data_IF_992182599267
#
_entry.id   IF_992182599267
#
_cell.length_a   1.000
_cell.length_b   1.000
_cell.length_c   1.000
_cell.angle_alpha   90.00
_cell.angle_beta   90.00
_cell.angle_gamma   90.00
#
_symmetry.space_group_name_H-M   'P 1'
#
loop_
_entity.id
_entity.type
_entity.pdbx_description
1 polymer ?
#
# COMPACT_ATOMS: atom_id res chain seq x y z
N UNK A 1 -0.42 18.30 10.70
CA UNK A 1 -1.26 17.10 10.90
C UNK A 1 -0.31 15.91 11.37
N UNK A 2 -0.21 15.42 12.40
CA UNK A 2 -0.30 14.00 12.72
C UNK A 2 -0.30 13.02 12.41
N UNK A 3 0.06 11.60 11.92
CA UNK A 3 -0.47 10.72 11.25
C UNK A 3 -0.06 9.91 12.47
N UNK A 4 -1.49 8.93 12.65
CA UNK A 4 -1.43 7.83 13.88
C UNK A 4 -0.33 6.79 13.36
N UNK A 5 0.61 6.03 14.07
CA UNK A 5 1.45 5.30 13.61
C UNK A 5 1.49 4.31 14.75
N UNK A 6 1.04 3.02 14.80
CA UNK A 6 1.04 2.08 15.50
C UNK A 6 2.37 1.05 15.90
N UNK A 7 3.14 1.31 14.79
CA UNK A 7 4.50 0.52 15.00
C UNK A 7 5.43 1.73 14.91
N UNK A 8 6.66 1.14 15.29
CA UNK A 8 7.62 1.31 14.91
C UNK A 8 8.21 1.55 13.41
N UNK A 9 8.19 0.30 12.75
CA UNK A 9 8.28 0.77 11.44
C UNK A 9 7.39 1.52 10.23
N UNK A 10 6.06 1.55 10.57
CA UNK A 10 5.08 3.08 10.48
C UNK A 10 5.19 4.16 10.96
N UNK A 11 6.16 4.19 12.04
CA UNK A 11 6.94 5.48 12.61
C UNK A 11 8.16 5.93 11.46
N UNK A 12 8.85 4.86 11.08
CA UNK A 12 10.55 5.26 10.26
C UNK A 12 9.46 5.57 8.85
N UNK A 13 8.42 4.65 8.64
CA UNK A 13 8.17 4.71 7.31
C UNK A 13 7.40 6.33 6.93
N UNK A 14 6.90 6.61 7.52
CA UNK A 14 6.02 8.07 7.63
C UNK A 14 7.15 9.40 7.89
N UNK A 15 8.37 8.87 8.52
CA UNK A 15 9.53 9.74 8.56
C UNK A 15 10.14 9.95 7.16
N UNK A 16 10.25 8.84 6.14
CA UNK A 16 10.68 8.42 5.17
C UNK A 16 9.93 9.38 4.08
N UNK A 17 8.66 9.46 4.17
CA UNK A 17 7.50 9.91 3.53
C UNK A 17 7.57 11.27 3.59
N UNK A 18 7.47 11.22 4.82
CA UNK A 18 7.47 13.15 5.22
C UNK A 18 9.00 13.92 4.20
N UNK A 19 10.41 13.09 4.12
CA UNK A 19 11.49 13.40 3.55
C UNK A 19 11.29 13.54 2.30
N UNK A 20 10.15 12.62 1.75
CA UNK A 20 10.87 12.57 0.41
C UNK A 20 10.54 13.99 -0.61
N UNK A 21 11.08 14.03 -1.96
CA UNK A 21 10.46 15.19 -2.50
C UNK A 21 9.36 14.54 -3.56
N UNK A 22 9.31 13.55 -3.67
CA UNK A 22 8.59 12.74 -4.94
C UNK A 22 7.49 12.38 -4.44
N UNK A 23 6.85 12.25 -3.13
CA UNK A 23 5.74 12.51 -2.39
C UNK A 23 5.42 13.80 -2.35
N UNK A 24 3.56 13.48 -2.98
CA UNK A 24 2.90 14.84 -3.18
C UNK A 24 2.03 14.75 -1.90
N UNK A 25 1.58 13.43 -1.11
CA UNK A 25 0.35 13.37 -0.69
C UNK A 25 0.43 11.94 0.06
N UNK A 26 0.56 11.79 1.14
CA UNK A 26 0.50 10.30 2.00
C UNK A 26 -1.10 10.39 2.58
N UNK A 27 -1.62 9.45 3.37
CA UNK A 27 -2.25 8.83 4.24
C UNK A 27 -2.38 7.75 4.42
N UNK A 28 -2.52 7.40 6.23
CA UNK A 28 -3.19 6.14 6.60
C UNK A 28 -4.53 5.68 6.14
N UNK A 29 -4.88 4.50 5.90
CA UNK A 29 -6.33 4.50 5.51
C UNK A 29 -6.88 3.92 6.76
N UNK A 30 -8.23 3.89 7.03
CA UNK A 30 -8.94 4.00 8.02
C UNK A 30 -9.12 2.15 8.27
N UNK A 31 -9.75 1.61 9.02
CA UNK A 31 -9.77 0.87 9.15
C UNK A 31 -11.32 -0.35 8.74
N UNK A 32 -11.56 0.96 8.08
CA UNK A 32 -13.45 0.50 7.62
C UNK A 32 -13.21 0.86 6.01
N UNK A 33 -11.68 0.98 5.27
CA UNK A 33 -11.08 0.94 3.78
C UNK A 33 -11.34 -0.73 3.47
N UNK A 34 -12.02 -1.35 3.17
CA UNK A 34 -12.31 -2.78 3.45
C UNK A 34 -12.58 -2.84 1.86
N UNK A 35 -11.32 -3.93 1.58
CA UNK A 35 -11.57 -4.74 -0.12
C UNK A 35 -11.90 -6.30 -0.03
N UNK A 36 -13.49 -6.59 -0.40
CA UNK A 36 -14.08 -7.70 -0.04
C UNK A 36 -13.16 -8.63 -1.09
N UNK A 37 -12.66 -9.85 -0.23
CA UNK A 37 -11.78 -11.11 -0.84
C UNK A 37 -12.52 -12.11 -0.16
N UNK A 38 -12.67 -13.22 -1.40
CA UNK A 38 -13.73 -14.65 -0.63
C UNK A 38 -12.72 -15.62 0.43
N UNK A 39 -11.84 -15.04 0.97
CA UNK A 39 -11.28 -15.30 1.82
C UNK A 39 -11.35 -14.53 3.23
N UNK A 40 -12.52 -13.55 3.26
CA UNK A 40 -12.56 -12.26 4.17
C UNK A 40 -11.72 -11.07 3.90
N UNK A 41 -12.30 -10.22 4.56
CA UNK A 41 -11.90 -8.22 3.88
C UNK A 41 -10.13 -8.31 3.79
N UNK A 42 -10.04 -7.43 3.51
CA UNK A 42 -8.32 -7.08 3.25
C UNK A 42 -8.95 -5.64 3.26
N UNK A 43 -7.72 -5.06 4.25
CA UNK A 43 -7.44 -3.93 4.53
C UNK A 43 -5.97 -3.04 3.81
N UNK A 44 -5.66 -2.20 3.04
CA UNK A 44 -4.63 -1.68 2.66
C UNK A 44 -4.57 -0.31 3.96
N UNK A 45 -3.20 -0.09 3.85
CA UNK A 45 -2.71 0.02 5.19
C UNK A 45 -2.32 1.95 4.44
N UNK A 46 -1.86 2.19 3.17
CA UNK A 46 -1.14 3.70 3.06
C UNK A 46 -1.88 3.80 1.98
N UNK A 47 -2.16 5.09 1.40
CA UNK A 47 -2.71 5.34 -0.17
C UNK A 47 -1.33 6.63 -0.31
N UNK A 48 -0.19 6.68 -1.18
CA UNK A 48 0.58 7.16 -1.34
C UNK A 48 0.57 7.68 -2.90
N UNK A 49 0.40 9.03 -3.05
CA UNK A 49 0.59 9.76 -4.41
C UNK A 49 1.36 10.40 -4.44
N UNK A 50 2.39 9.84 -5.74
CA UNK A 50 3.54 10.25 -6.05
C UNK A 50 3.03 11.06 -7.20
N UNK A 51 4.86 11.82 -7.79
CA UNK A 51 4.90 12.94 -8.72
C UNK A 51 6.20 12.22 -9.45
N UNK A 52 5.68 11.37 -10.62
CA UNK A 52 6.38 11.26 -11.53
C UNK A 52 6.86 12.23 -12.64
N UNK A 53 8.07 12.91 -12.84
CA UNK A 53 7.94 14.23 -13.51
C UNK A 53 6.65 14.75 -14.08
N UNK A 54 5.63 14.61 -14.81
CA UNK A 54 4.47 15.35 -15.18
C UNK A 54 3.49 14.38 -14.19
N UNK A 55 3.79 13.14 -14.24
CA UNK A 55 2.54 12.50 -13.77
C UNK A 55 2.18 12.01 -12.94
N UNK A 56 0.70 11.88 -11.88
CA UNK A 56 0.44 11.72 -10.60
C UNK A 56 0.26 10.38 -10.70
N UNK A 57 0.17 9.25 -9.94
CA UNK A 57 0.33 8.16 -9.26
C UNK A 57 0.31 7.70 -8.23
N UNK A 58 -1.01 7.52 -8.00
CA UNK A 58 -1.56 7.08 -6.79
C UNK A 58 -1.39 5.51 -6.49
N UNK A 59 -0.86 5.40 -5.56
CA UNK A 59 -0.24 4.02 -4.70
C UNK A 59 -1.08 3.76 -3.64
N UNK A 60 -1.72 2.38 -3.94
CA UNK A 60 -2.11 1.86 -2.52
C UNK A 60 -1.34 0.37 -1.75
N UNK A 61 -0.90 1.00 -0.56
CA UNK A 61 0.41 -0.16 -0.04
C UNK A 61 -0.92 -0.74 0.74
N UNK A 62 -0.20 -1.81 1.05
CA UNK A 62 -0.10 -3.08 1.78
C UNK A 62 0.88 -3.05 3.10
N UNK A 63 0.28 -2.41 4.36
CA UNK A 63 1.31 -2.55 5.39
C UNK A 63 2.56 -3.43 5.62
N UNK A 64 3.42 -3.31 6.35
CA UNK A 64 4.90 -4.13 7.05
C UNK A 64 5.05 -5.04 7.69
N UNK A 65 4.76 -5.96 7.56
CA UNK A 65 4.23 -6.87 8.51
C UNK A 65 4.77 -7.12 9.56
N UNK A 66 4.11 -6.71 10.92
CA UNK A 66 4.43 -6.97 12.17
C UNK A 66 4.57 -8.74 12.17
N UNK A 67 5.97 -9.09 12.82
CA UNK A 67 6.63 -10.48 12.99
C UNK A 67 5.23 -11.32 12.94
N UNK A 68 5.81 -13.02 12.47
CA UNK A 68 5.94 -14.31 12.86
C UNK A 68 3.87 -14.83 13.07
N UNK A 69 3.11 -14.57 11.97
CA UNK A 69 1.86 -15.46 11.86
C UNK A 69 2.24 -16.96 11.51
N UNK A 70 1.08 -17.57 11.98
CA UNK A 70 1.61 -19.41 11.78
C UNK A 70 1.34 -19.41 9.84
N UNK A 71 1.65 -20.94 9.41
CA UNK A 71 2.02 -21.09 8.47
C UNK A 71 0.21 -20.90 7.77
N UNK A 72 -0.56 -21.23 8.59
CA UNK A 72 -2.26 -21.47 8.22
C UNK A 72 -2.40 -19.38 8.56
N UNK A 73 -1.94 -18.72 8.92
CA UNK A 73 -2.36 -17.23 8.81
C UNK A 73 -1.64 -16.33 7.79
N UNK A 74 -0.32 -17.13 7.35
CA UNK A 74 0.67 -16.38 6.37
C UNK A 74 0.26 -16.87 4.68
N UNK A 75 -0.96 -18.51 4.30
CA UNK A 75 -1.58 -18.73 3.68
C UNK A 75 -2.84 -17.62 3.19
N UNK A 76 -3.62 -17.31 4.48
CA UNK A 76 -4.77 -16.37 4.29
C UNK A 76 -4.40 -15.33 3.91
N UNK A 77 -3.37 -14.40 4.59
CA UNK A 77 -2.79 -13.22 3.83
C UNK A 77 -2.14 -13.23 2.52
N UNK A 78 -1.48 -14.30 2.56
CA UNK A 78 -1.24 -14.07 0.60
C UNK A 78 -2.41 -14.88 -0.09
N UNK A 79 -3.46 -15.74 0.69
CA UNK A 79 -4.53 -15.36 -0.51
C UNK A 79 -5.34 -13.65 -0.83
N UNK A 80 -5.34 -13.39 0.52
CA UNK A 80 -5.79 -11.95 0.52
C UNK A 80 -5.71 -10.79 -0.50
N UNK A 81 -3.81 -10.98 -0.13
CA UNK A 81 -3.07 -9.85 -0.90
C UNK A 81 -3.26 -10.52 -2.68
N UNK A 82 -3.27 -11.87 -2.99
CA UNK A 82 -3.38 -12.15 -4.25
C UNK A 82 -4.69 -11.70 -5.14
N UNK A 83 -5.67 -11.54 -4.01
CA UNK A 83 -7.02 -11.07 -4.23
C UNK A 83 -7.45 -9.57 -4.41
N UNK A 84 -6.62 -8.89 -3.74
CA UNK A 84 -6.03 -7.26 -3.74
C UNK A 84 -5.74 -6.97 -5.26
N UNK A 85 -4.36 -7.52 -5.62
CA UNK A 85 -3.53 -7.31 -6.58
C UNK A 85 -4.32 -7.56 -7.79
N UNK A 86 -5.35 -8.83 -8.19
CA UNK A 86 -6.70 -8.76 -9.10
C UNK A 86 -7.03 -7.89 -8.73
N UNK A 87 -7.79 -7.40 -8.04
CA UNK A 87 -8.91 -6.50 -7.88
C UNK A 87 -8.14 -5.20 -8.43
N UNK A 88 -7.33 -4.61 -8.15
CA UNK A 88 -6.63 -3.38 -8.41
C UNK A 88 -6.02 -3.60 -10.42
N UNK A 89 -5.95 -4.56 -10.83
CA UNK A 89 -5.88 -4.86 -11.99
C UNK A 89 -6.90 -4.81 -12.87
N UNK A 90 -7.87 -5.10 -12.54
CA UNK A 90 -9.13 -5.53 -12.81
C UNK A 90 -10.02 -3.74 -12.65
N UNK A 91 -9.70 -2.85 -11.72
CA UNK A 91 -9.65 -1.79 -11.40
C UNK A 91 -9.55 -0.73 -12.71
N UNK A 92 -8.05 -0.81 -12.63
CA UNK A 92 -6.98 0.24 -13.80
C UNK A 92 -7.63 -0.28 -15.76
N UNK A 93 -8.34 -1.77 -15.70
CA UNK A 93 -8.53 -1.77 -16.94
C UNK A 93 -10.18 -1.15 -17.06
N UNK A 94 -10.76 -0.47 -16.51
CA UNK A 94 -12.27 -0.56 -16.23
C UNK A 94 -12.42 1.13 -15.86
N UNK A 95 -11.98 1.69 -15.04
CA UNK A 95 -12.20 3.13 -14.30
C UNK A 95 -10.68 3.78 -14.36
N UNK A 96 -9.87 3.47 -14.33
CA UNK A 96 -8.53 3.84 -14.49
C UNK A 96 -7.49 3.41 -14.61
N UNK A 97 -6.99 3.48 -16.47
CA UNK A 97 -6.31 3.15 -17.28
C UNK A 97 -4.92 3.56 -16.72
N UNK A 98 -4.20 2.75 -16.51
CA UNK A 98 -2.81 2.80 -15.15
C UNK A 98 -2.70 4.05 -14.50
N UNK A 99 -3.98 4.24 -13.52
CA UNK A 99 -3.58 5.75 -12.51
C UNK A 99 -3.03 5.33 -11.06
N UNK A 100 -3.66 3.95 -11.01
CA UNK A 100 -3.39 3.30 -9.16
C UNK A 100 -2.20 1.57 -9.78
N UNK A 101 -1.75 2.01 -9.00
CA UNK A 101 -0.51 0.86 -8.48
C UNK A 101 -0.73 0.14 -7.33
N UNK A 102 -0.83 -0.83 -7.42
CA UNK A 102 -1.26 -1.21 -5.55
C UNK A 102 -0.20 -2.76 -5.33
N UNK A 103 0.60 -2.44 -4.61
CA UNK A 103 2.31 -3.32 -4.23
C UNK A 103 2.17 -3.79 -2.55
N UNK A 104 3.53 -4.44 -2.26
CA UNK A 104 3.16 -4.83 -1.09
C UNK A 104 4.50 -4.75 -0.82
N UNK A 105 5.17 -3.74 0.04
CA UNK A 105 6.29 -3.13 0.76
C UNK A 105 6.20 -2.92 2.35
N UNK A 106 7.30 -3.21 2.81
CA UNK A 106 7.56 -3.75 4.32
C UNK A 106 8.71 -2.66 4.45
N UNK A 107 9.01 -1.52 3.68
CA UNK A 107 10.01 -0.31 3.77
C UNK A 107 9.76 0.74 2.90
N UNK A 108 10.11 1.68 2.89
CA UNK A 108 10.57 3.11 2.08
C UNK A 108 11.08 2.57 0.74
N UNK A 109 12.41 2.29 1.11
CA UNK A 109 13.51 1.48 -0.18
C UNK A 109 12.91 0.79 -0.86
N UNK A 110 11.75 0.08 -0.46
CA UNK A 110 11.30 -0.91 -1.55
C UNK A 110 10.53 -0.17 -2.63
N UNK A 111 9.21 0.68 -2.30
CA UNK A 111 8.59 2.01 -2.55
C UNK A 111 9.31 2.65 -3.74
N UNK A 112 10.53 3.15 -2.82
CA UNK A 112 11.69 4.07 -3.88
C UNK A 112 12.13 3.18 -5.19
N UNK A 113 11.91 2.01 -5.07
CA UNK A 113 12.53 0.51 -6.26
C UNK A 113 11.65 1.31 -7.38
N UNK A 114 10.00 0.86 -6.69
CA UNK A 114 9.25 0.72 -7.47
C UNK A 114 8.96 2.22 -7.86
N UNK A 115 9.34 2.86 -7.87
CA UNK A 115 9.17 4.31 -8.72
C UNK A 115 10.61 4.47 -9.69
N UNK A 116 11.31 3.95 -9.91
CA UNK A 116 12.67 3.83 -10.54
C UNK A 116 12.67 2.80 -11.23
N UNK A 117 12.21 2.15 -11.01
CA UNK A 117 11.91 0.81 -12.20
C UNK A 117 10.59 0.54 -13.26
#
# INVERSE_FOLDING_TARGET
>A
DYVLTDSNIERSFVKELDTSSDVVVYAKLPRGFLIPTPVGNYNPDWAIALQEGKVKHIYFVAETKGTLSTMHLRKIEEAKLHCARRFFRDLNKTLAPESVRYEVVDNFEKLSELLTA
#
